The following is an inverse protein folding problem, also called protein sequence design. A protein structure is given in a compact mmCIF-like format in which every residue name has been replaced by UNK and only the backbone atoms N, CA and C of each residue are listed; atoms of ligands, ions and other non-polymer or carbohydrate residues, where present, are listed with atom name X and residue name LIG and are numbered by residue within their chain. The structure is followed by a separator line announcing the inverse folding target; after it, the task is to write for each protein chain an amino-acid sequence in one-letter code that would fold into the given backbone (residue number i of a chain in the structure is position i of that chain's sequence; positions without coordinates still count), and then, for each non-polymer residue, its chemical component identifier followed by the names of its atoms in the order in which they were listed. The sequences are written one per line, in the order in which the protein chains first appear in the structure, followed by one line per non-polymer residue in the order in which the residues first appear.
data_IF_346298904791
#
_entry.id   IF_346298904791
#
_cell.length_a   1.000
_cell.length_b   1.000
_cell.length_c   1.000
_cell.angle_alpha   90.00
_cell.angle_beta   90.00
_cell.angle_gamma   90.00
#
_symmetry.space_group_name_H-M   'P 1'
#
loop_
_entity.id
_entity.type
_entity.pdbx_description
1 polymer ?
#
# COMPACT_ATOMS: atom_id res chain seq x y z
N UNK A 1 -23.23 -9.39 -10.78
CA UNK A 1 -23.64 -9.54 -9.50
C UNK A 1 -23.60 -8.31 -8.95
N UNK A 2 -24.87 -7.95 -8.45
CA UNK A 2 -25.33 -6.32 -8.50
C UNK A 2 -25.47 -5.95 -6.39
N UNK A 3 -25.88 -5.06 -6.28
CA UNK A 3 -26.27 -5.17 -5.18
C UNK A 3 -27.30 -5.95 -4.70
N UNK A 4 -27.43 -6.13 -3.24
CA UNK A 4 -28.55 -7.84 -2.87
C UNK A 4 -28.29 -9.14 -3.35
N UNK A 5 -27.35 -8.70 -4.13
CA UNK A 5 -26.57 -10.59 -4.79
C UNK A 5 -25.86 -11.06 -3.49
N UNK A 6 -26.18 -12.42 -2.87
CA UNK A 6 -25.72 -13.16 -1.85
C UNK A 6 -24.57 -14.22 -2.26
N UNK A 7 -23.00 -13.73 -2.10
CA UNK A 7 -22.18 -15.06 -2.55
C UNK A 7 -21.57 -15.47 -0.87
N UNK A 8 -22.03 -16.58 -0.74
CA UNK A 8 -21.21 -17.82 0.44
C UNK A 8 -21.53 -17.34 1.56
N UNK A 9 -22.74 -16.21 1.51
CA UNK A 9 -23.64 -15.55 3.04
C UNK A 9 -22.94 -14.19 3.10
N UNK A 10 -22.51 -14.16 1.95
CA UNK A 10 -21.93 -12.05 2.16
C UNK A 10 -23.39 -11.38 1.45
N UNK A 11 -24.06 -11.18 1.60
CA UNK A 11 -24.99 -10.00 0.95
C UNK A 11 -24.11 -8.78 0.67
N UNK A 12 -24.27 -8.61 -0.56
CA UNK A 12 -23.32 -7.51 -1.86
C UNK A 12 -24.16 -6.23 -1.43
N UNK A 13 -23.68 -5.22 -0.76
CA UNK A 13 -23.78 -3.20 -0.77
C UNK A 13 -24.05 -3.00 -1.82
N UNK A 14 -22.99 -2.64 -2.29
CA UNK A 14 -22.92 -2.06 -3.60
C UNK A 14 -22.57 -2.58 -5.21
N UNK A 15 -23.15 -2.14 -6.26
CA UNK A 15 -22.38 -3.17 -7.51
C UNK A 15 -20.49 -3.06 -7.04
N UNK A 16 -19.98 -4.19 -7.59
CA UNK A 16 -18.51 -4.28 -7.74
C UNK A 16 -18.10 -3.28 -8.85
N UNK A 17 -17.08 -2.29 -8.25
CA UNK A 17 -15.88 -1.43 -8.47
C UNK A 17 -15.06 -2.05 -9.38
N UNK A 18 -14.07 -1.36 -10.47
CA UNK A 18 -13.06 -2.05 -10.89
C UNK A 18 -11.71 -0.94 -10.46
N UNK A 19 -10.78 -1.59 -10.20
CA UNK A 19 -9.76 -0.64 -9.31
C UNK A 19 -8.03 -0.41 -9.81
N UNK A 20 -7.56 0.34 -10.01
CA UNK A 20 -6.41 0.07 -10.37
C UNK A 20 -6.11 -0.62 -11.97
N UNK A 21 -5.10 -1.17 -11.90
CA UNK A 21 -4.76 -1.90 -14.06
C UNK A 21 -5.29 -2.91 -13.72
N UNK A 22 -7.23 -3.00 -13.41
CA UNK A 22 -8.26 -3.75 -13.85
C UNK A 22 -8.05 -4.94 -13.61
N UNK A 23 -7.28 -5.68 -12.52
CA UNK A 23 -7.37 -7.22 -12.42
C UNK A 23 -8.32 -7.70 -11.30
N UNK A 24 -8.94 -6.72 -10.71
CA UNK A 24 -9.97 -7.39 -9.38
C UNK A 24 -11.20 -6.33 -9.43
N UNK A 25 -12.12 -6.46 -9.24
CA UNK A 25 -12.94 -5.63 -8.92
C UNK A 25 -13.40 -5.63 -7.28
N UNK A 26 -13.99 -4.86 -6.50
CA UNK A 26 -14.33 -5.14 -4.84
C UNK A 26 -15.49 -4.45 -4.91
N UNK A 27 -16.23 -4.32 -3.75
CA UNK A 27 -17.34 -3.87 -3.07
C UNK A 27 -17.16 -4.44 -1.60
N UNK A 28 -18.50 -3.85 -1.08
CA UNK A 28 -18.82 -3.96 0.24
C UNK A 28 -19.89 -5.11 0.94
N UNK A 29 -19.42 -5.40 1.80
CA UNK A 29 -20.94 -6.89 1.71
C UNK A 29 -20.92 -7.00 2.79
N UNK A 30 -22.13 -7.57 3.63
CA UNK A 30 -23.02 -7.59 4.91
C UNK A 30 -22.43 -9.11 5.19
N UNK A 31 -22.26 -9.56 6.58
CA UNK A 31 -23.11 -11.15 6.93
C UNK A 31 -22.91 -10.76 8.24
N UNK A 32 -24.14 -11.66 9.54
CA UNK A 32 -24.25 -11.74 10.96
C UNK A 32 -23.89 -9.79 10.91
N UNK A 33 -24.71 -9.30 10.56
CA UNK A 33 -24.72 -7.73 11.23
C UNK A 33 -23.42 -7.49 11.30
N UNK A 34 -22.49 -7.49 10.42
CA UNK A 34 -21.21 -6.60 10.47
C UNK A 34 -20.77 -6.51 8.97
N UNK A 35 -20.18 -5.41 8.69
CA UNK A 35 -19.71 -4.71 7.18
C UNK A 35 -18.00 -5.16 6.92
N UNK A 36 -18.03 -5.84 5.53
CA UNK A 36 -16.39 -6.54 4.90
C UNK A 36 -16.45 -5.74 4.03
N UNK A 37 -15.06 -5.78 3.64
CA UNK A 37 -14.50 -5.47 2.09
C UNK A 37 -14.46 -6.80 1.46
N UNK A 38 -15.14 -6.90 0.55
CA UNK A 38 -14.65 -8.14 -0.56
C UNK A 38 -14.46 -7.47 -1.77
N UNK A 39 -13.22 -8.88 -2.27
CA UNK A 39 -12.18 -8.20 -3.58
C UNK A 39 -13.01 -9.79 -5.00
N UNK A 40 -13.17 -9.57 -5.86
CA UNK A 40 -13.22 -9.93 -6.49
C UNK A 40 -12.11 -10.62 -7.78
N UNK A 41 -11.49 -11.65 -8.13
CA UNK A 41 -10.23 -11.62 -8.44
C UNK A 41 -10.86 -12.04 -10.23
N UNK A 42 -10.09 -11.57 -10.66
CA UNK A 42 -10.75 -11.51 -12.58
C UNK A 42 -9.51 -12.46 -13.15
N UNK A 43 -8.67 -12.51 -12.68
CA UNK A 43 -7.81 -13.88 -13.33
C UNK A 43 -6.97 -14.35 -12.20
N UNK A 44 -6.95 -15.78 -11.91
CA UNK A 44 -7.49 -17.29 -13.30
C UNK A 44 -9.14 -17.03 -12.67
N UNK A 45 -9.72 -17.23 -13.64
CA UNK A 45 -11.20 -18.33 -13.78
C UNK A 45 -10.70 -19.62 -13.62
N UNK A 46 -11.64 -20.41 -13.06
CA UNK A 46 -11.45 -21.78 -13.00
C UNK A 46 -12.16 -22.41 -14.42
N UNK A 47 -11.91 -23.33 -14.96
CA UNK A 47 -12.36 -23.30 -16.33
C UNK A 47 -13.54 -24.63 -15.84
N UNK A 48 -14.97 -24.22 -16.74
CA UNK A 48 -16.55 -24.83 -16.45
C UNK A 48 -15.73 -26.09 -17.27
N UNK A 49 -16.46 -27.08 -16.87
CA UNK A 49 -16.50 -28.62 -18.06
C UNK A 49 -16.71 -28.59 -18.97
N UNK A 50 -17.92 -27.42 -19.24
CA UNK A 50 -18.76 -27.41 -20.78
C UNK A 50 -18.17 -26.26 -21.75
N UNK A 51 -17.10 -25.71 -21.07
CA UNK A 51 -16.61 -24.30 -21.63
C UNK A 51 -16.05 -25.06 -23.00
N UNK A 52 -15.52 -24.46 -23.72
CA UNK A 52 -15.26 -24.67 -25.29
C UNK A 52 -13.80 -24.60 -25.12
N UNK A 53 -12.58 -25.24 -25.68
CA UNK A 53 -11.61 -25.46 -25.78
C UNK A 53 -10.60 -26.86 -25.76
N UNK A 54 -9.36 -27.16 -26.10
CA UNK A 54 -8.90 -28.47 -25.84
C UNK A 54 -9.00 -28.80 -24.21
N UNK A 55 -8.45 -30.11 -24.05
CA UNK A 55 -8.22 -30.80 -23.03
C UNK A 55 -7.25 -30.40 -22.33
N UNK A 56 -6.32 -30.06 -23.18
CA UNK A 56 -4.70 -29.67 -22.75
C UNK A 56 -4.94 -27.39 -22.11
N UNK A 57 -5.60 -26.98 -22.80
CA UNK A 57 -6.07 -25.81 -22.39
C UNK A 57 -6.77 -25.94 -21.02
N UNK A 58 -7.96 -26.72 -20.84
CA UNK A 58 -8.57 -26.91 -19.84
C UNK A 58 -7.43 -27.24 -18.73
N UNK A 59 -6.24 -28.33 -18.57
CA UNK A 59 -5.59 -28.37 -17.99
C UNK A 59 -4.76 -27.31 -17.47
N UNK A 60 -4.31 -26.60 -18.31
CA UNK A 60 -3.59 -25.96 -18.29
C UNK A 60 -4.16 -24.64 -17.05
N UNK A 61 -5.21 -24.45 -17.37
CA UNK A 61 -5.97 -23.43 -16.73
C UNK A 61 -6.49 -23.42 -15.37
N UNK A 62 -6.75 -25.02 -15.00
CA UNK A 62 -7.03 -25.94 -13.84
C UNK A 62 -5.64 -25.76 -13.23
N UNK A 63 -4.84 -25.87 -13.40
CA UNK A 63 -3.05 -25.81 -13.11
C UNK A 63 -2.67 -24.43 -12.66
N UNK A 64 -2.83 -23.42 -13.42
CA UNK A 64 -3.03 -22.09 -12.69
C UNK A 64 -3.93 -21.54 -11.61
N UNK A 65 -5.35 -21.83 -11.83
CA UNK A 65 -6.21 -22.03 -10.26
C UNK A 65 -5.75 -22.93 -9.27
N UNK A 66 -5.27 -23.81 -9.69
CA UNK A 66 -4.22 -24.49 -8.20
C UNK A 66 -3.23 -23.76 -7.53
N UNK A 67 -2.50 -23.70 -8.44
CA UNK A 67 -1.39 -22.47 -8.33
C UNK A 67 -1.90 -21.28 -7.64
N UNK A 68 -2.61 -20.71 -7.87
CA UNK A 68 -3.25 -19.05 -7.03
C UNK A 68 -4.04 -19.54 -5.93
N UNK A 69 -4.68 -20.48 -5.79
CA UNK A 69 -5.07 -21.03 -4.45
C UNK A 69 -4.12 -21.73 -3.71
N UNK A 70 -3.07 -22.40 -3.93
CA UNK A 70 -1.82 -23.10 -2.96
C UNK A 70 -1.26 -21.52 -2.51
N UNK A 71 -0.85 -20.65 -3.35
CA UNK A 71 -0.13 -19.52 -3.14
C UNK A 71 -0.75 -18.49 -2.08
N UNK A 72 -2.90 -18.49 -1.83
CA UNK A 72 -3.30 -17.19 -1.01
C UNK A 72 -3.23 -18.36 -0.20
N UNK A 73 -3.61 -19.53 -0.15
CA UNK A 73 -3.10 -20.93 0.96
C UNK A 73 -2.20 -20.51 2.10
N UNK A 74 -1.35 -20.46 1.60
CA UNK A 74 0.35 -20.31 2.39
C UNK A 74 0.45 -18.93 2.97
N UNK A 75 0.05 -17.97 2.05
CA UNK A 75 0.24 -16.54 2.81
C UNK A 75 -1.06 -16.51 3.72
N UNK A 76 -1.92 -16.72 3.63
CA UNK A 76 -3.12 -16.58 4.63
C UNK A 76 -2.38 -17.37 5.88
N UNK A 77 -2.26 -19.16 6.02
CA UNK A 77 -1.58 -19.40 6.96
C UNK A 77 -0.42 -18.47 7.58
N UNK A 78 0.13 -18.18 7.16
CA UNK A 78 1.52 -17.60 7.54
C UNK A 78 1.05 -16.18 8.29
N UNK A 79 -0.10 -15.97 7.97
CA UNK A 79 -0.73 -14.69 8.42
C UNK A 79 -1.24 -15.12 9.39
N UNK A 80 -2.30 -16.07 9.33
CA UNK A 80 -2.98 -16.24 10.17
C UNK A 80 -3.02 -16.30 11.70
N UNK A 81 -1.19 -16.83 12.35
CA UNK A 81 -0.46 -16.39 13.19
C UNK A 81 -0.38 -15.42 13.98
N UNK A 82 -0.71 -14.37 13.05
CA UNK A 82 -0.55 -12.90 13.50
C UNK A 82 -1.82 -12.14 13.91
N UNK A 83 -2.95 -12.52 13.16
CA UNK A 83 -4.54 -12.28 13.22
C UNK A 83 -4.63 -11.49 14.75
N UNK A 84 -3.78 -12.01 15.58
CA UNK A 84 -4.41 -11.27 17.33
C UNK A 84 -3.01 -10.12 17.81
N UNK A 85 -2.16 -10.26 17.14
CA UNK A 85 -1.09 -8.95 17.25
C UNK A 85 -1.11 -7.54 16.71
N UNK A 86 -1.79 -6.69 17.20
CA UNK A 86 -1.87 -5.27 16.75
C UNK A 86 -2.62 -4.56 16.21
N UNK A 87 -3.32 -5.40 15.44
CA UNK A 87 -4.60 -4.61 14.84
C UNK A 87 -4.46 -3.83 13.14
N UNK A 88 -3.09 -3.61 13.44
CA UNK A 88 -2.52 -3.08 12.38
C UNK A 88 -2.28 -3.74 10.61
N UNK A 89 -2.65 -5.38 10.65
CA UNK A 89 -2.90 -5.64 9.60
C UNK A 89 -4.01 -6.16 8.78
N UNK A 90 -4.48 -5.87 7.93
CA UNK A 90 -5.96 -6.49 7.73
C UNK A 90 -5.66 -7.25 6.88
N UNK A 91 -5.85 -8.06 7.38
CA UNK A 91 -5.54 -10.30 6.61
C UNK A 91 -7.09 -10.55 6.29
N UNK A 92 -6.56 -11.67 5.74
CA UNK A 92 -7.59 -11.96 4.98
C UNK A 92 -8.70 -12.63 5.94
N UNK A 93 -9.62 -12.66 5.97
CA UNK A 93 -10.76 -13.13 6.89
C UNK A 93 -11.56 -14.69 5.94
N UNK A 94 -11.81 -14.40 5.05
CA UNK A 94 -11.97 -15.76 3.91
C UNK A 94 -11.69 -15.40 2.44
N UNK A 95 -10.90 -16.62 2.25
CA UNK A 95 -10.80 -16.92 0.94
C UNK A 95 -11.37 -18.17 -0.07
N UNK A 96 -12.34 -18.10 -0.87
CA UNK A 96 -13.26 -19.33 -1.46
C UNK A 96 -13.91 -18.71 -3.01
N UNK A 97 -13.53 -19.65 -3.72
CA UNK A 97 -14.53 -19.64 -5.18
C UNK A 97 -15.98 -19.67 -5.18
N UNK A 98 -16.37 -18.81 -5.70
CA UNK A 98 -17.27 -18.78 -5.92
C UNK A 98 -17.88 -19.27 -7.50
N UNK A 99 -18.69 -20.13 -8.22
CA UNK A 99 -19.12 -20.33 -9.90
C UNK A 99 -17.20 -20.25 -10.34
N UNK A 100 -17.02 -19.69 -11.23
CA UNK A 100 -15.86 -19.57 -11.77
C UNK A 100 -14.48 -18.38 -11.36
N UNK A 101 -14.98 -17.90 -10.03
CA UNK A 101 -14.31 -16.78 -9.73
C UNK A 101 -13.97 -17.17 -8.14
N UNK A 102 -12.52 -16.12 -7.58
CA UNK A 102 -11.68 -16.31 -6.34
C UNK A 102 -12.73 -15.04 -5.89
N UNK A 103 -13.04 -15.43 -4.45
CA UNK A 103 -13.42 -13.75 -3.92
C UNK A 103 -12.31 -13.89 -2.62
N UNK A 104 -11.74 -12.55 -2.36
CA UNK A 104 -11.35 -12.69 -1.29
C UNK A 104 -12.02 -11.61 -0.27
N UNK A 105 -12.46 -11.96 1.31
CA UNK A 105 -13.16 -10.93 2.45
C UNK A 105 -12.17 -10.81 3.26
N UNK A 106 -12.14 -8.92 3.72
CA UNK A 106 -11.43 -8.67 4.75
C UNK A 106 -12.30 -7.85 5.49
N UNK A 107 -11.85 -7.29 6.95
CA UNK A 107 -12.48 -6.28 7.26
C UNK A 107 -12.75 -5.01 6.70
N UNK A 108 -14.01 -4.73 6.86
CA UNK A 108 -14.16 -3.21 6.52
C UNK A 108 -13.16 -1.89 7.20
N UNK A 109 -12.51 -1.46 6.91
CA UNK A 109 -11.95 -0.08 7.93
C UNK A 109 -12.33 1.35 7.67
N UNK A 110 -12.61 1.70 8.44
CA UNK A 110 -12.86 3.69 8.13
C UNK A 110 -11.39 4.45 8.15
N UNK A 111 -11.75 4.87 6.87
CA UNK A 111 -9.98 5.92 6.88
C UNK A 111 -10.30 6.84 6.46
N UNK A 112 -8.84 7.87 6.95
CA UNK A 112 -9.16 9.12 6.93
C UNK A 112 -9.39 9.78 5.49
N UNK A 113 -8.97 9.06 4.31
CA UNK A 113 -9.32 9.56 3.17
C UNK A 113 -7.99 10.39 2.65
N UNK A 114 -6.60 10.85 3.59
CA UNK A 114 -5.69 11.41 3.16
C UNK A 114 -4.98 10.92 2.27
N UNK A 115 -4.55 12.02 1.35
CA UNK A 115 -3.55 11.04 -0.01
C UNK A 115 -2.28 11.55 0.24
N UNK A 116 -0.90 11.11 -0.10
CA UNK A 116 -0.01 11.71 0.05
C UNK A 116 0.52 13.05 -0.10
N UNK A 117 -0.12 13.39 -0.25
CA UNK A 117 0.25 15.32 -0.05
C UNK A 117 -0.30 16.15 1.03
N UNK A 118 -2.15 15.41 1.20
CA UNK A 118 -2.48 15.73 2.88
C UNK A 118 -1.47 15.22 3.82
N UNK A 119 -1.20 14.08 3.82
CA UNK A 119 0.07 13.75 4.49
C UNK A 119 1.44 14.46 4.88
N UNK A 120 1.57 15.08 3.58
CA UNK A 120 2.69 16.38 3.61
C UNK A 120 2.58 17.53 4.37
N UNK A 121 1.19 17.81 4.46
CA UNK A 121 0.52 18.94 5.19
C UNK A 121 0.36 18.69 6.69
N UNK A 122 0.55 17.44 7.15
CA UNK A 122 0.22 17.11 8.39
C UNK A 122 1.46 17.66 9.69
N UNK A 123 1.29 18.66 10.52
CA UNK A 123 2.36 18.21 11.57
C UNK A 123 3.26 17.03 11.37
N UNK A 124 4.75 17.52 11.48
CA UNK A 124 5.57 16.75 11.48
C UNK A 124 5.64 15.43 12.88
N UNK A 125 4.47 15.68 14.08
CA UNK A 125 4.32 14.97 15.20
C UNK A 125 3.33 14.05 14.23
N UNK A 126 2.37 14.18 13.15
CA UNK A 126 1.92 13.01 13.51
C UNK A 126 2.36 12.20 11.66
N UNK A 127 2.91 12.95 11.03
CA UNK A 127 4.09 12.79 10.30
C UNK A 127 4.54 11.44 10.48
N UNK A 128 5.41 11.70 11.38
CA UNK A 128 6.19 10.53 12.50
C UNK A 128 5.87 9.38 12.91
N UNK A 129 4.62 9.86 13.65
CA UNK A 129 3.46 8.85 13.57
C UNK A 129 2.66 7.95 12.56
N UNK A 130 2.49 8.26 11.51
CA UNK A 130 2.43 7.04 10.04
C UNK A 130 3.53 6.18 10.12
N UNK A 131 4.85 6.90 9.77
CA UNK A 131 6.17 6.48 9.45
C UNK A 131 6.22 5.47 10.68
N UNK A 132 6.29 5.44 11.89
CA UNK A 132 6.42 4.84 12.91
C UNK A 132 5.05 3.45 13.11
N UNK A 133 4.09 3.62 12.49
CA UNK A 133 2.96 3.07 12.74
C UNK A 133 3.13 1.89 11.32
N UNK A 134 3.32 2.67 10.04
CA UNK A 134 3.71 1.54 9.01
C UNK A 134 4.86 0.89 9.50
N UNK A 135 5.98 1.15 9.67
CA UNK A 135 7.64 0.78 9.90
C UNK A 135 6.87 -0.71 11.14
N UNK A 136 6.21 -0.84 12.48
CA UNK A 136 5.90 -1.25 13.24
C UNK A 136 5.02 -2.65 12.60
N UNK A 137 3.76 -2.01 11.51
CA UNK A 137 3.27 -2.99 10.53
C UNK A 137 4.13 -3.48 9.86
N UNK A 138 4.62 -3.39 9.13
CA UNK A 138 5.73 -4.07 7.96
C UNK A 138 6.68 -5.02 8.76
N UNK A 139 7.06 -4.46 10.21
CA UNK A 139 8.36 -5.61 10.83
C UNK A 139 7.34 -6.96 11.45
N UNK A 140 5.76 -6.44 11.61
CA UNK A 140 5.41 -8.06 11.78
C UNK A 140 5.37 -8.90 10.82
N UNK A 141 5.40 -8.39 9.36
CA UNK A 141 5.63 -9.51 8.28
C UNK A 141 7.03 -10.09 8.13
N UNK A 142 8.06 -8.73 8.03
CA UNK A 142 9.58 -9.62 8.18
C UNK A 142 9.89 -10.39 8.92
N UNK A 143 9.65 -9.89 10.41
CA UNK A 143 9.90 -10.63 11.64
C UNK A 143 9.32 -12.30 11.19
N UNK A 144 8.31 -12.68 10.21
CA UNK A 144 7.93 -14.14 9.78
C UNK A 144 8.55 -14.48 8.09
N UNK A 145 9.38 -13.72 7.73
CA UNK A 145 9.24 -13.89 6.89
C UNK A 145 9.06 -13.79 5.53
N UNK A 146 7.93 -12.67 5.74
CA UNK A 146 7.21 -12.79 4.38
C UNK A 146 7.49 -11.43 4.02
N UNK A 147 7.85 -11.18 2.25
CA UNK A 147 7.42 -9.80 2.02
C UNK A 147 6.33 -9.36 1.33
N UNK A 148 5.89 -8.30 1.71
CA UNK A 148 4.51 -7.43 1.33
C UNK A 148 4.26 -7.34 -0.40
N UNK A 149 5.44 -7.22 -1.47
CA UNK A 149 5.59 -7.52 -2.91
C UNK A 149 5.05 -6.56 -3.59
N UNK A 150 4.04 -5.62 -3.11
CA UNK A 150 3.05 -4.54 -3.48
C UNK A 150 3.00 -3.48 -2.83
N UNK A 151 4.19 -2.76 -1.94
CA UNK A 151 4.20 -1.72 -0.95
C UNK A 151 4.01 -0.51 -1.84
N UNK A 152 2.79 0.32 -1.32
CA UNK A 152 2.34 1.56 -1.63
C UNK A 152 1.50 2.31 -0.78
N UNK A 153 1.42 3.60 -1.15
CA UNK A 153 0.79 4.91 -0.39
C UNK A 153 -0.96 4.06 -0.31
N UNK A 154 -1.62 3.52 -1.47
CA UNK A 154 -2.69 3.08 -1.80
C UNK A 154 -3.20 2.02 -1.13
N UNK A 155 -2.08 0.59 -0.48
CA UNK A 155 -1.84 0.08 0.37
C UNK A 155 -1.17 0.16 1.87
N UNK A 156 -1.49 1.61 2.54
CA UNK A 156 -0.96 2.00 3.67
C UNK A 156 -2.63 2.39 4.14
N UNK A 157 -3.22 2.05 4.42
CA UNK A 157 -4.20 2.95 4.78
C UNK A 157 -4.40 3.81 6.06
N UNK A 158 -4.63 5.01 6.08
CA UNK A 158 -4.56 6.06 7.27
C UNK A 158 -6.15 6.10 7.98
N UNK A 159 -6.19 6.08 8.99
CA UNK A 159 -7.37 5.82 10.00
C UNK A 159 -6.27 6.38 11.14
N UNK A 160 -7.95 7.89 11.20
CA UNK A 160 -7.77 8.58 12.15
C UNK A 160 -8.47 7.78 13.59
N UNK A 161 -8.11 8.71 14.93
CA UNK A 161 -8.03 7.99 16.23
C UNK A 161 -8.26 9.22 16.97
N UNK A 162 -9.05 9.02 18.21
CA UNK A 162 -8.60 10.30 19.15
C UNK A 162 -7.99 10.42 19.80
N UNK A 163 -6.12 9.93 19.64
CA UNK A 163 -4.90 10.53 19.51
C UNK A 163 -4.36 10.61 18.38
N UNK A 164 -4.76 11.28 17.65
CA UNK A 164 -4.20 11.69 16.00
C UNK A 164 -4.54 10.37 15.17
N UNK A 165 -3.61 10.21 14.41
CA UNK A 165 -3.40 8.74 13.31
C UNK A 165 -3.17 7.44 13.54
N UNK A 166 -3.38 6.48 13.14
CA UNK A 166 -2.58 5.41 13.01
C UNK A 166 -2.69 4.83 11.18
N UNK A 167 -1.78 3.83 11.05
CA UNK A 167 -1.81 2.96 9.36
C UNK A 167 -2.35 1.90 9.85
N UNK A 168 -2.89 1.33 8.67
CA UNK A 168 -2.69 -0.42 8.65
C UNK A 168 -2.54 -0.62 7.16
N UNK A 169 -1.59 -2.21 7.38
CA UNK A 169 -1.63 -2.55 5.52
C UNK A 169 -2.38 -3.48 5.60
N UNK A 170 -2.56 -3.41 4.38
CA UNK A 170 -3.35 -4.15 3.21
C UNK A 170 -2.75 -4.80 2.31
N UNK A 171 -3.51 -5.51 1.70
CA UNK A 171 -3.39 -5.87 -0.26
C UNK A 171 -2.53 -6.70 -0.24
N UNK A 172 -2.48 -7.96 0.53
CA UNK A 172 -1.43 -9.19 0.73
C UNK A 172 -1.79 -10.08 -0.47
N UNK A 173 -2.09 -9.67 -1.25
CA UNK A 173 -1.94 -10.45 -2.82
C UNK A 173 -0.65 -10.79 -3.62
N UNK A 174 0.04 -10.00 -3.68
CA UNK A 174 1.28 -9.94 -3.87
C UNK A 174 2.29 -10.42 -3.08
N UNK A 175 2.13 -10.76 -1.98
CA UNK A 175 3.15 -11.59 -0.52
C UNK A 175 3.40 -12.34 -1.09
N UNK A 176 4.74 -12.46 -0.93
CA UNK A 176 5.54 -13.67 -0.73
C UNK A 176 6.83 -14.11 0.60
N UNK A 177 6.97 -15.50 0.56
CA UNK A 177 8.08 -15.60 1.09
C UNK A 177 9.36 -15.26 0.87
N UNK A 178 10.24 -14.63 1.62
CA UNK A 178 11.71 -14.62 1.53
C UNK A 178 12.72 -15.47 0.62
N UNK A 179 13.10 -14.99 -0.62
CA UNK A 179 13.46 -15.90 -1.22
C UNK A 179 12.43 -16.40 -2.83
N UNK A 180 11.70 -16.37 -2.39
CA UNK A 180 10.34 -17.30 -2.75
C UNK A 180 9.00 -16.43 -4.02
N UNK A 181 9.80 -15.67 -4.44
CA UNK A 181 8.41 -14.72 -5.48
C UNK A 181 7.75 -15.38 -6.32
N UNK A 182 6.96 -15.31 -6.82
CA UNK A 182 6.35 -15.39 -7.57
C UNK A 182 7.03 -15.39 -9.57
N UNK A 183 7.25 -16.63 -10.51
CA UNK A 183 7.76 -16.47 -11.35
C UNK A 183 7.35 -14.94 -11.90
N UNK A 184 8.70 -14.34 -12.90
CA UNK A 184 8.89 -13.22 -13.21
C UNK A 184 7.29 -12.72 -14.40
N UNK A 185 6.85 -13.53 -14.69
CA UNK A 185 5.46 -13.70 -15.53
C UNK A 185 4.40 -13.06 -14.83
N UNK A 186 4.70 -13.83 -13.78
CA UNK A 186 2.97 -13.70 -12.59
C UNK A 186 3.49 -12.77 -11.62
N UNK A 187 4.04 -11.84 -11.56
CA UNK A 187 4.71 -10.55 -10.59
C UNK A 187 3.54 -9.13 -11.09
N UNK A 188 2.48 -9.37 -10.41
CA UNK A 188 2.16 -8.17 -10.31
C UNK A 188 2.02 -7.16 -9.36
N UNK A 189 2.21 -5.60 -9.66
CA UNK A 189 2.47 -5.03 -8.46
C UNK A 189 2.43 -3.15 -9.54
N UNK A 190 2.80 -2.35 -8.81
CA UNK A 190 3.04 -0.92 -9.37
C UNK A 190 4.31 -0.55 -9.05
N UNK A 191 5.21 -0.56 -10.48
CA UNK A 191 5.90 0.03 -11.12
C UNK A 191 6.75 1.20 -10.38
N UNK A 192 6.05 2.22 -10.17
CA UNK A 192 6.72 3.21 -9.48
C UNK A 192 7.21 3.12 -7.74
N UNK A 193 6.91 1.37 -6.96
CA UNK A 193 7.39 1.20 -6.12
C UNK A 193 7.90 -0.03 -5.98
N UNK A 194 8.67 -0.71 -7.32
CA UNK A 194 9.48 -1.50 -7.51
C UNK A 194 10.86 -1.39 -7.01
N UNK A 195 11.45 -2.47 -6.47
CA UNK A 195 12.91 -2.11 -6.16
C UNK A 195 13.94 -2.05 -7.32
N UNK A 196 15.48 -2.20 -7.41
CA UNK A 196 16.14 -2.29 -8.23
C UNK A 196 16.35 -3.64 -8.47
N UNK A 197 16.37 -4.77 -7.57
CA UNK A 197 16.21 -6.13 -7.92
C UNK A 197 14.97 -6.97 -8.23
N UNK A 198 14.27 -5.72 -7.91
CA UNK A 198 12.79 -6.63 -8.48
C UNK A 198 12.50 -6.19 -10.18
N UNK A 199 12.96 -5.20 -10.06
CA UNK A 199 13.29 -4.91 -12.02
C UNK A 199 13.74 -5.57 -12.09
N UNK A 200 15.34 -6.33 -12.24
CA UNK A 200 16.10 -7.28 -12.60
C UNK A 200 15.86 -8.23 -12.62
N UNK A 201 15.04 -8.81 -11.47
CA UNK A 201 14.05 -10.43 -11.79
C UNK A 201 13.10 -9.99 -12.83
N UNK A 202 12.51 -9.24 -12.93
CA UNK A 202 11.27 -9.42 -13.89
C UNK A 202 11.47 -9.60 -14.74
N UNK A 203 12.63 -7.91 -15.69
CA UNK A 203 13.84 -8.29 -16.59
C UNK A 203 14.33 -9.90 -17.07
N UNK A 204 14.56 -10.28 -16.30
CA UNK A 204 15.59 -11.55 -16.48
C UNK A 204 16.75 -10.98 -16.40
N UNK A 205 17.22 -10.12 -15.81
CA UNK A 205 18.90 -9.62 -16.31
C UNK A 205 19.65 -10.02 -14.82
N UNK A 206 19.75 -10.86 -14.44
CA UNK A 206 20.97 -10.96 -13.69
C UNK A 206 20.32 -11.13 -11.89
N UNK A 207 19.34 -11.34 -11.68
CA UNK A 207 18.60 -11.31 -10.10
C UNK A 207 18.15 -12.44 -10.30
N UNK A 208 18.46 -13.10 -9.25
CA UNK A 208 17.45 -14.90 -9.01
C UNK A 208 16.92 -14.39 -7.84
N UNK A 209 15.66 -15.44 -8.13
CA UNK A 209 14.41 -15.33 -7.30
C UNK A 209 14.80 -15.83 -5.58
N UNK A 210 15.92 -16.09 -4.92
CA UNK A 210 16.14 -15.83 -3.73
C UNK A 210 17.18 -14.43 -3.19
N UNK A 211 17.48 -13.45 -4.12
CA UNK A 211 17.40 -12.52 -3.87
C UNK A 211 16.67 -11.37 -3.34
N UNK A 212 15.72 -11.95 -3.65
CA UNK A 212 14.29 -10.94 -3.35
C UNK A 212 13.89 -11.35 -2.03
N UNK A 213 14.54 -10.60 -1.55
CA UNK A 213 14.16 -10.40 0.26
C UNK A 213 13.14 -9.35 0.89
N UNK A 214 13.30 -9.32 2.28
CA UNK A 214 12.39 -8.17 2.56
C UNK A 214 12.68 -6.84 1.93
N UNK A 215 14.16 -6.64 1.63
CA UNK A 215 15.03 -5.40 1.48
C UNK A 215 14.12 -4.71 -0.04
N UNK A 216 13.45 -5.76 -0.40
CA UNK A 216 12.38 -5.13 -1.50
C UNK A 216 11.45 -4.27 -0.97
N UNK A 217 11.03 -4.46 -0.04
CA UNK A 217 10.06 -3.67 0.92
C UNK A 217 10.57 -2.19 1.14
N UNK A 218 11.72 -2.79 1.92
CA UNK A 218 12.63 -1.59 2.83
C UNK A 218 12.70 -0.26 1.54
N UNK A 219 13.22 -0.67 0.30
CA UNK A 219 13.15 0.25 -0.95
C UNK A 219 11.73 1.21 -0.80
N UNK A 220 10.25 0.26 -1.04
CA UNK A 220 9.18 0.46 -1.39
C UNK A 220 8.80 1.71 -0.70
N UNK A 221 9.04 1.31 0.46
CA UNK A 221 8.96 2.08 2.29
C UNK A 221 9.71 3.35 1.92
N UNK A 222 10.91 3.32 2.03
CA UNK A 222 11.64 4.68 1.70
C UNK A 222 11.14 5.55 0.60
N UNK A 223 10.21 5.15 -0.63
CA UNK A 223 9.88 6.22 -1.30
C UNK A 223 8.46 6.22 -0.88
N UNK A 224 7.78 5.72 -0.11
CA UNK A 224 6.44 5.73 0.77
C UNK A 224 7.14 6.73 1.87
N UNK A 225 8.12 7.19 2.30
CA UNK A 225 8.45 8.09 3.45
C UNK A 225 8.78 9.57 2.25
N UNK A 226 9.61 9.75 1.36
CA UNK A 226 9.86 10.17 0.56
C UNK A 226 8.46 11.13 -0.16
N UNK A 227 7.37 10.12 -0.29
CA UNK A 227 6.10 11.43 -0.74
C UNK A 227 5.64 12.09 0.72
N UNK A 228 5.33 10.79 1.40
CA UNK A 228 4.73 11.58 2.96
C UNK A 228 5.82 12.51 3.40
N UNK A 229 6.48 12.76 3.49
CA UNK A 229 7.84 13.67 3.93
C UNK A 229 7.82 15.10 3.57
N UNK A 230 7.94 14.76 1.49
CA UNK A 230 8.22 15.99 1.05
C UNK A 230 6.67 16.35 0.07
N UNK A 231 6.01 15.71 -0.22
CA UNK A 231 5.03 15.21 -1.11
C UNK A 231 5.63 15.10 -2.63
N UNK A 232 6.75 14.29 -2.82
CA UNK A 232 7.32 13.69 -4.10
C UNK A 232 8.23 12.70 -3.76
N UNK A 233 7.92 11.74 -5.36
CA UNK A 233 8.92 10.91 -5.00
C UNK A 233 10.67 11.47 -5.29
N UNK A 234 11.74 10.53 -5.02
CA UNK A 234 12.90 10.97 -5.26
C UNK A 234 13.08 11.69 -6.95
N UNK A 235 13.89 12.85 -6.58
CA UNK A 235 14.26 13.39 -8.80
C UNK A 235 15.45 11.86 -8.66
N UNK A 236 15.54 11.72 -10.19
CA UNK A 236 16.20 11.11 -10.45
C UNK A 236 15.98 11.75 -12.54
N UNK A 237 16.65 11.02 -13.46
CA UNK A 237 16.86 11.75 -14.63
C UNK A 237 15.26 10.76 -15.20
N UNK A 238 14.51 11.73 -15.52
CA UNK A 238 12.74 11.36 -15.51
C UNK A 238 12.95 11.43 -17.45
N UNK A 239 13.91 12.14 -17.79
CA UNK A 239 13.66 11.92 -19.49
C UNK A 239 14.73 10.59 -19.89
N UNK A 240 15.22 9.41 -19.22
CA UNK A 240 16.02 8.58 -19.26
C UNK A 240 15.56 7.44 -18.76
N UNK A 241 14.75 7.49 -17.66
CA UNK A 241 14.04 6.29 -16.62
C UNK A 241 12.75 6.92 -15.98
N UNK A 242 12.01 5.95 -16.67
CA UNK A 242 10.18 6.40 -15.73
C UNK A 242 10.00 5.63 -14.70
N UNK A 243 11.21 5.00 -14.02
CA UNK A 243 10.91 4.35 -12.87
C UNK A 243 11.82 4.89 -11.94
N UNK A 244 11.76 5.08 -10.42
CA UNK A 244 13.20 5.00 -9.69
C UNK A 244 13.31 4.11 -9.51
N UNK A 245 12.90 3.17 -9.06
CA UNK A 245 13.77 1.31 -9.10
C UNK A 245 14.76 1.20 -10.58
N UNK A 246 14.01 1.49 -11.54
CA UNK A 246 14.79 1.63 -12.66
C UNK A 246 16.25 2.62 -13.08
N UNK A 247 16.50 3.63 -12.92
CA UNK A 247 16.98 4.59 -12.34
C UNK A 247 18.56 4.16 -11.20
N UNK A 248 17.85 3.89 -9.89
CA UNK A 248 18.40 3.31 -8.99
C UNK A 248 19.75 2.57 -9.65
N UNK A 249 18.89 1.29 -10.69
CA UNK A 249 19.23 -0.01 -10.85
C UNK A 249 20.24 0.16 -12.27
N UNK A 250 20.25 1.70 -12.70
CA UNK A 250 21.64 2.22 -13.85
C UNK A 250 22.41 2.53 -12.89
N UNK A 251 22.43 3.16 -11.88
CA UNK A 251 23.37 3.46 -10.87
C UNK A 251 22.96 5.50 -10.57
N UNK A 252 21.43 5.58 -11.08
CA UNK A 252 21.54 6.70 -10.14
C UNK A 252 21.15 6.60 -8.68
N UNK A 253 21.47 7.65 -7.73
CA UNK A 253 21.54 7.63 -6.62
C UNK A 253 20.67 8.86 -6.20
N UNK A 254 19.34 7.78 -5.77
CA UNK A 254 17.88 8.19 -5.31
C UNK A 254 18.31 9.37 -3.59
N UNK A 255 18.21 10.11 -3.20
CA UNK A 255 17.98 11.38 -2.54
C UNK A 255 16.84 11.89 -2.52
N UNK A 256 16.21 12.22 -0.82
CA UNK A 256 14.98 13.07 -0.62
C UNK A 256 15.57 14.48 -0.87
N UNK A 257 14.58 15.33 -1.60
CA UNK A 257 14.70 16.86 -1.99
C UNK A 257 15.64 17.43 -0.76
N UNK A 258 16.09 18.24 -0.93
CA UNK A 258 16.20 19.46 0.08
C UNK A 258 15.24 20.01 0.81
N UNK A 259 15.80 19.65 2.03
CA UNK A 259 14.05 20.01 3.23
C UNK A 259 14.70 19.86 4.63
N UNK A 260 13.47 20.70 5.74
CA UNK A 260 13.99 20.41 6.93
C UNK A 260 13.82 19.96 8.01
N UNK A 261 13.49 18.77 7.12
CA UNK A 261 13.23 17.69 8.29
C UNK A 261 14.87 17.10 9.28
N UNK A 262 14.31 16.49 10.04
CA UNK A 262 15.99 16.01 11.42
C UNK A 262 16.91 15.12 9.85
N UNK A 263 17.87 15.69 10.10
CA UNK A 263 19.21 14.72 8.95
C UNK A 263 18.88 13.57 9.39
N UNK A 264 18.84 12.96 10.75
CA UNK A 264 18.60 11.56 11.08
C UNK A 264 17.61 10.87 10.53
N UNK A 265 16.04 11.50 9.95
CA UNK A 265 15.58 11.07 9.08
C UNK A 265 15.78 10.54 7.23
N UNK A 266 16.17 12.03 7.10
CA UNK A 266 16.82 12.47 5.63
C UNK A 266 17.63 10.81 5.35
N UNK A 267 18.74 11.10 6.29
CA UNK A 267 19.72 10.18 6.11
C UNK A 267 19.06 8.56 5.87
N UNK A 268 18.07 7.81 7.16
CA UNK A 268 17.20 6.49 7.36
C UNK A 268 16.75 6.65 5.39
N UNK A 269 15.62 7.70 5.45
CA UNK A 269 15.35 7.74 4.22
C UNK A 269 15.96 7.01 2.90
N UNK A 270 17.47 8.20 2.76
CA UNK A 270 18.05 7.66 1.72
C UNK A 270 18.82 6.68 1.62
N UNK A 271 19.32 5.78 3.08
CA UNK A 271 20.13 4.82 2.93
C UNK A 271 18.81 4.08 2.85
N UNK A 272 17.45 3.53 3.04
CA UNK A 272 16.67 2.87 2.42
C UNK A 272 16.31 2.47 0.88
N UNK A 273 16.97 3.96 -0.04
CA UNK A 273 16.84 4.21 -1.01
C UNK A 273 17.63 3.57 -1.95
N UNK A 274 18.80 2.89 -1.53
CA UNK A 274 20.28 2.37 -2.01
C UNK A 274 19.84 1.23 -3.26
N UNK A 275 20.74 1.35 -4.29
CA UNK A 275 20.33 0.44 -4.85
C UNK A 275 20.73 -1.22 -4.72
N UNK A 276 21.67 -1.68 -3.52
CA UNK A 276 22.14 -2.40 -2.94
C UNK A 276 21.25 -2.68 -1.96
N UNK A 277 20.52 -3.89 -2.21
CA UNK A 277 19.97 -4.32 -1.38
C UNK A 277 20.35 -4.73 0.18
N UNK A 278 21.53 -5.35 0.12
CA UNK A 278 22.22 -5.04 1.56
C UNK A 278 22.89 -4.27 2.08
N UNK A 279 22.72 -3.21 1.79
CA UNK A 279 23.31 -1.37 2.36
C UNK A 279 22.23 -1.33 2.83
N UNK A 280 21.36 -1.35 2.69
CA UNK A 280 19.93 -1.26 3.15
C UNK A 280 19.70 -1.72 4.12
N UNK A 281 19.07 -0.92 5.62
CA UNK A 281 18.24 -1.16 6.37
C UNK A 281 17.78 -2.31 6.60
N UNK A 282 17.70 -3.17 8.11
CA UNK A 282 16.42 -3.64 7.95
C UNK A 282 15.32 -2.91 8.77
N UNK A 283 14.06 -3.65 8.59
CA UNK A 283 12.64 -2.81 9.31
C UNK A 283 12.81 -2.71 10.88
N UNK A 284 13.73 -3.66 11.61
CA UNK A 284 14.01 -3.41 12.69
C UNK A 284 14.81 -2.13 13.55
N UNK A 285 15.88 -2.16 12.26
CA UNK A 285 16.90 -0.85 12.35
C UNK A 285 16.15 0.84 11.67
N UNK A 286 14.98 0.58 10.86
CA UNK A 286 14.58 1.49 10.75
C UNK A 286 13.38 1.69 11.78
N UNK A 287 12.89 1.12 12.07
CA UNK A 287 12.21 1.26 13.16
C UNK A 287 12.94 1.68 14.76
N UNK A 288 14.11 1.09 15.27
CA UNK A 288 14.24 1.71 15.83
C UNK A 288 15.29 3.45 15.85
N UNK A 289 15.38 3.37 14.62
CA UNK A 289 15.64 4.65 13.97
C UNK A 289 14.46 6.06 14.28
N UNK A 290 13.59 5.10 13.85
CA UNK A 290 12.52 6.12 13.98
C UNK A 290 12.26 6.44 15.39
N UNK A 291 11.52 5.34 16.42
CA UNK A 291 11.94 5.69 17.98
C UNK A 291 13.06 6.69 18.42
N UNK A 292 13.97 6.53 17.84
CA UNK A 292 15.09 7.95 18.52
C UNK A 292 15.02 9.11 17.81
N UNK A 293 14.13 9.28 16.61
CA UNK A 293 13.76 10.21 16.55
C UNK A 293 13.10 11.91 17.41
N UNK A 294 13.52 12.30 17.80
CA UNK A 294 12.74 13.73 19.05
C UNK A 294 11.85 14.34 18.00
N UNK A 295 10.80 14.95 18.36
CA UNK A 295 9.95 16.27 18.07
C UNK A 295 10.22 16.87 19.05
N UNK A 296 11.34 18.56 18.66
CA UNK A 296 10.85 19.24 19.57
C UNK A 296 9.41 19.41 20.31
N UNK A 297 9.96 19.23 21.55
CA UNK A 297 8.12 19.97 22.60
C UNK A 297 8.44 20.84 22.20
N UNK A 298 6.74 21.18 21.86
CA UNK A 298 6.47 22.26 21.46
C UNK A 298 6.66 23.30 22.79
N UNK A 299 7.30 24.39 23.31
CA UNK A 299 7.67 24.85 24.43
C UNK A 299 6.36 25.63 24.29
N UNK A 300 5.40 25.42 24.85
CA UNK A 300 3.92 26.64 25.60
C UNK A 300 5.21 27.52 25.84
N UNK A 301 5.68 28.56 25.50
CA UNK A 301 5.93 29.51 27.23
C UNK A 301 4.42 30.33 27.13
N UNK A 302 3.64 29.61 28.39
CA UNK A 302 2.44 30.37 28.71
C UNK A 302 2.77 31.44 29.16
N UNK A 303 2.63 32.38 28.71
CA UNK A 303 2.84 33.92 29.01
C UNK A 303 1.58 34.31 29.92
N UNK A 304 1.68 34.02 31.45
CA UNK A 304 0.73 34.00 32.52
C UNK A 304 0.54 35.60 32.55
N UNK A 305 -0.09 36.18 31.98
CA UNK A 305 -0.83 37.47 31.87
C UNK A 305 -1.53 37.76 32.77
N UNK A 306 -1.22 37.69 34.16
CA UNK A 306 -2.55 37.74 35.19
C UNK A 306 -2.94 39.47 34.87
N UNK A 307 -4.30 39.42 34.66
CA UNK A 307 -5.63 40.55 35.05
C UNK A 307 -6.88 40.99 35.11
N UNK A 308 -7.74 40.12 35.77
CA UNK A 308 -8.55 39.71 36.15
C UNK A 308 -9.14 41.58 36.30
N UNK A 309 -10.45 42.04 35.50
CA UNK A 309 -11.14 42.60 36.26
C UNK A 309 -13.29 41.88 36.52
N UNK A 310 -13.76 41.67 37.20
CA UNK A 310 -15.36 40.99 37.34
C UNK A 310 -15.56 41.91 36.57
N UNK A 311 -17.30 41.36 36.06
CA UNK A 311 -18.06 41.97 35.67
C UNK A 311 -19.43 41.20 35.90
N UNK A 312 -20.13 41.49 36.50
CA UNK A 312 -22.09 40.75 37.18
C UNK A 312 -22.26 40.63 35.74
N UNK A 313 -23.38 39.66 35.76
CA UNK A 313 -24.61 39.31 35.03
C UNK A 313 -25.38 39.55 34.29
N UNK A 314 -26.02 39.92 33.43
CA UNK A 314 -27.52 41.06 32.95
C UNK A 314 -27.68 39.97 31.60
N UNK A 315 -29.12 39.31 32.06
CA UNK A 315 -30.22 39.00 31.40
C UNK A 315 -30.81 38.93 29.94
N UNK A 316 -31.32 37.80 29.23
CA UNK A 316 -31.74 37.20 28.59
C UNK A 316 -31.90 38.07 27.20
N UNK A 317 -31.63 37.59 25.87
CA UNK A 317 -32.15 38.16 24.50
C UNK A 317 -32.61 36.58 23.77
N UNK A 318 -33.68 36.53 23.19
CA UNK A 318 -34.49 35.62 22.37
C UNK A 318 -33.55 36.03 20.97
N UNK A 319 -33.06 34.98 19.83
CA UNK A 319 -33.47 35.50 18.57
C UNK A 319 -33.98 34.06 17.85
N UNK A 320 -34.62 34.23 17.09
CA UNK A 320 -34.84 33.25 16.36
C UNK A 320 -34.54 32.38 15.28
N UNK A 321 -34.73 31.42 15.11
CA UNK A 321 -33.92 30.49 13.97
C UNK A 321 -33.76 31.02 12.90
N UNK A 322 -32.85 30.02 11.67
CA UNK A 322 -32.79 30.25 10.56
C UNK A 322 -31.88 28.97 10.32
N UNK A 323 -32.62 27.65 9.77
CA UNK A 323 -32.59 27.06 8.74
C UNK A 323 -31.47 26.86 8.24
N UNK A 324 -30.68 26.03 8.78
CA UNK A 324 -28.94 25.25 8.06
C UNK A 324 -29.80 24.52 7.24
N UNK A 325 -29.14 24.71 5.77
CA UNK A 325 -28.57 23.56 4.64
C UNK A 325 -27.77 22.53 4.86
N UNK A 326 -27.77 21.47 4.69
CA UNK A 326 -27.08 20.54 4.83
C UNK A 326 -26.54 20.11 3.56
N UNK A 327 -25.06 20.96 2.72
CA UNK A 327 -24.43 20.93 1.78
C UNK A 327 -23.83 19.16 1.97
N UNK A 328 -23.86 18.40 0.92
CA UNK A 328 -23.24 17.23 0.79
C UNK A 328 -21.41 17.47 0.29
N UNK A 329 -20.78 16.89 1.42
CA UNK A 329 -19.49 17.41 0.52
C UNK A 329 -19.06 16.21 -0.95
N UNK A 330 -19.08 16.53 -2.02
CA UNK A 330 -18.83 15.97 -3.19
C UNK A 330 -16.94 15.20 -3.01
N UNK A 331 -17.28 13.94 -3.28
CA UNK A 331 -16.47 13.17 -3.10
C UNK A 331 -14.91 13.68 -4.39
N UNK A 332 -14.06 13.32 -4.17
CA UNK A 332 -13.18 13.98 -5.01
C UNK A 332 -13.03 12.28 -6.28
N UNK A 333 -12.91 12.85 -7.45
CA UNK A 333 -12.64 11.40 -8.48
C UNK A 333 -11.57 11.09 -8.38
N UNK A 334 -10.72 9.87 -8.18
CA UNK A 334 -9.69 9.73 -8.50
C UNK A 334 -9.03 10.25 -9.84
N UNK A 335 -7.56 10.69 -9.80
CA UNK A 335 -6.56 10.74 -11.60
C UNK A 335 -6.95 9.40 -11.96
N UNK A 336 -7.12 9.09 -13.10
CA UNK A 336 -6.85 8.06 -13.98
C UNK A 336 -5.72 7.97 -14.26
N UNK A 337 -5.10 6.64 -13.97
CA UNK A 337 -3.78 6.52 -13.49
C UNK A 337 -3.68 5.22 -15.20
N UNK A 338 -2.70 5.43 -16.20
CA UNK A 338 -2.60 4.93 -17.49
C UNK A 338 -2.43 3.19 -17.07
N UNK A 339 -3.05 2.34 -18.32
CA UNK A 339 -3.39 1.25 -18.56
C UNK A 339 -2.32 0.58 -18.62
N UNK A 340 -1.39 -0.61 -18.34
CA UNK A 340 -0.65 -1.47 -18.53
C UNK A 340 -1.13 -2.41 -19.06
N UNK A 341 -1.07 -2.44 -20.46
CA UNK A 341 -1.38 -3.97 -20.95
C UNK A 341 -0.17 -4.49 -21.43
N UNK A 342 -0.55 -6.19 -21.20
CA UNK A 342 0.91 -7.06 -21.15
C UNK A 342 1.59 -7.05 -22.30
N UNK A 343 1.74 -6.50 -23.65
CA UNK A 343 2.12 -5.87 -24.50
C UNK A 343 2.89 -4.39 -24.14
N UNK A 344 2.27 -3.72 -23.31
CA UNK A 344 3.48 -2.96 -23.15
C UNK A 344 5.18 -2.90 -22.20
N UNK A 345 4.60 -3.88 -21.31
CA UNK A 345 6.06 -4.21 -20.62
C UNK A 345 7.24 -4.54 -21.10
N UNK A 346 7.04 -5.10 -22.16
CA UNK A 346 8.27 -5.52 -23.12
C UNK A 346 8.83 -4.45 -23.28
N UNK A 347 8.00 -3.38 -24.29
CA UNK A 347 8.55 -2.00 -24.96
C UNK A 347 8.60 -1.23 -24.13
N UNK A 348 8.53 -0.93 -23.03
CA UNK A 348 8.89 0.23 -22.29
C UNK A 348 9.63 0.32 -21.77
N UNK A 349 10.41 -1.53 -20.96
CA UNK A 349 12.18 -1.56 -21.00
C UNK A 349 12.83 -1.75 -21.77
N UNK A 350 12.70 -1.66 -23.34
CA UNK A 350 13.41 -1.44 -24.79
C UNK A 350 14.66 0.16 -24.69
N UNK A 351 13.64 1.19 -24.29
CA UNK A 351 14.08 2.60 -24.25
C UNK A 351 15.29 2.23 -23.19
N UNK A 352 15.94 1.93 -22.39
CA UNK A 352 16.71 2.06 -21.85
C UNK A 352 18.33 1.55 -21.98
N UNK A 353 18.36 0.68 -23.22
CA UNK A 353 19.34 0.60 -23.82
C UNK A 353 20.08 1.67 -24.82
N UNK A 354 20.87 2.49 -24.67
CA UNK A 354 21.94 3.48 -24.83
C UNK A 354 22.22 2.84 -25.99
N UNK A 355 22.89 3.73 -27.04
CA UNK A 355 23.35 3.31 -28.45
C UNK A 355 24.97 2.57 -28.06
N UNK A 356 25.25 0.98 -27.99
CA UNK A 356 26.71 0.66 -28.13
C UNK A 356 27.99 1.68 -28.28
N UNK A 357 28.71 1.86 -27.59
CA UNK A 357 30.08 2.48 -28.79
C UNK A 357 30.60 1.51 -29.25
N UNK A 358 31.38 1.32 -30.74
CA UNK A 358 31.70 -0.04 -31.05
C UNK A 358 33.02 -0.38 -30.61
#
# INVERSE_FOLDING_TARGET
MKAGDVINGYTILEDFRVVGAGLSKWTFAAKDGREYFIKEFLSPTFPDEHAPGSAQTKMRKRQRCQAFERHHRRINEALAEISGVGGNLIVTLAFFRWGAKYYKVTEKVEVAGLSPADVTALPFQDQLVLLKTVAHSLRILHDRGIVHGDLKPSNVLIKRTELGYTTKLIDFDSAYLTGEPPPPGEIVGTMNYYSPELVGYIQETGTAAHQLTQKADIFALGLIYAEYLTGALPAFDAARYQYAGVAARAGEILRLPPTTLPTSLVELADRMLLADPGARPSIGEVHTALMGIRTAAATTTAVVTASHPKRTPTGPSRLKGRGLRTATPATPSPAAEPRPGRRLLGKLLERGKGPGTP
#
